data_IF_832356158849
#
_entry.id   IF_832356158849
#
_cell.length_a   1.000
_cell.length_b   1.000
_cell.length_c   1.000
_cell.angle_alpha   90.00
_cell.angle_beta   90.00
_cell.angle_gamma   90.00
#
_symmetry.space_group_name_H-M   'P 1'
#
loop_
_entity.id
_entity.type
_entity.pdbx_description
1 polymer ?
#
# COMPACT_ATOMS: atom_id res chain seq x y z
N UNK A 1 3.80 50.06 -7.44
CA UNK A 1 4.08 49.23 -6.06
C UNK A 1 3.22 47.71 -6.39
N UNK A 2 1.55 48.23 -6.22
CA UNK A 2 1.04 46.89 -6.31
C UNK A 2 0.77 45.96 -7.82
N UNK A 3 1.08 46.84 -9.28
CA UNK A 3 1.05 45.82 -10.56
C UNK A 3 2.44 44.63 -10.31
N UNK A 4 3.37 45.55 -9.75
CA UNK A 4 4.70 44.52 -9.80
C UNK A 4 4.52 43.67 -9.19
N UNK A 5 4.31 43.47 -7.55
CA UNK A 5 3.71 42.33 -6.95
C UNK A 5 3.06 41.56 -7.35
N UNK A 6 2.06 41.67 -8.01
CA UNK A 6 0.90 40.90 -8.74
C UNK A 6 1.61 40.37 -9.75
N UNK A 7 2.62 40.67 -11.07
CA UNK A 7 3.16 40.02 -11.76
C UNK A 7 4.16 38.86 -11.44
N UNK A 8 4.74 39.25 -10.02
CA UNK A 8 6.03 38.80 -9.69
C UNK A 8 5.38 37.12 -9.01
N UNK A 9 3.75 37.37 -8.43
CA UNK A 9 3.12 36.23 -7.67
C UNK A 9 2.86 35.25 -9.17
N UNK A 10 2.35 35.81 -10.27
CA UNK A 10 1.71 35.06 -11.29
C UNK A 10 2.43 34.28 -11.71
N UNK A 11 4.11 34.83 -11.68
CA UNK A 11 5.25 34.48 -12.49
C UNK A 11 5.53 33.25 -11.33
N UNK A 12 5.96 33.23 -10.36
CA UNK A 12 6.53 32.45 -9.04
C UNK A 12 5.11 31.30 -9.23
N UNK A 13 3.72 31.08 -9.29
CA UNK A 13 2.69 30.20 -9.32
C UNK A 13 2.93 29.60 -10.79
N UNK A 14 3.46 30.15 -11.82
CA UNK A 14 3.69 29.45 -13.20
C UNK A 14 4.66 28.72 -12.98
N UNK A 15 6.16 29.28 -12.08
CA UNK A 15 6.68 28.36 -12.11
C UNK A 15 6.75 27.15 -11.25
N UNK A 16 5.78 27.07 -10.41
CA UNK A 16 6.06 26.18 -9.34
C UNK A 16 4.75 25.10 -9.75
N UNK A 17 4.07 25.65 -11.01
CA UNK A 17 2.70 25.02 -11.28
C UNK A 17 3.61 23.77 -12.29
N UNK A 18 4.86 24.04 -13.11
CA UNK A 18 5.64 23.20 -14.17
C UNK A 18 5.95 22.02 -13.52
N UNK A 19 6.90 22.46 -11.97
CA UNK A 19 7.55 21.61 -11.44
C UNK A 19 6.51 20.38 -10.48
N UNK A 20 5.80 20.56 -10.51
CA UNK A 20 4.65 19.50 -10.07
C UNK A 20 4.58 18.85 -11.22
N UNK A 21 5.46 18.01 -11.89
CA UNK A 21 5.13 17.30 -13.01
C UNK A 21 4.89 16.18 -12.44
N UNK A 22 3.60 16.03 -12.72
CA UNK A 22 2.98 14.46 -12.36
C UNK A 22 3.45 13.38 -12.59
N UNK A 23 3.85 12.81 -11.27
CA UNK A 23 4.69 11.51 -11.76
C UNK A 23 3.93 10.59 -12.16
N UNK A 24 3.89 10.68 -13.40
CA UNK A 24 3.50 9.82 -14.78
C UNK A 24 3.70 8.37 -14.46
N UNK A 25 3.15 7.61 -13.67
CA UNK A 25 3.57 6.05 -13.18
C UNK A 25 2.96 5.51 -14.17
N UNK A 26 4.17 4.88 -15.31
CA UNK A 26 3.64 4.36 -16.22
C UNK A 26 3.16 3.01 -15.99
N UNK A 27 1.68 2.39 -16.06
CA UNK A 27 1.31 1.12 -14.97
C UNK A 27 1.84 -0.13 -16.15
N UNK A 28 2.63 0.19 -17.39
CA UNK A 28 3.46 -0.89 -17.93
C UNK A 28 4.73 -0.83 -17.73
N UNK A 29 5.09 0.10 -16.17
CA UNK A 29 6.75 -1.18 -16.03
C UNK A 29 6.23 -0.97 -14.70
N UNK A 30 4.87 -1.67 -14.02
CA UNK A 30 4.70 -2.21 -13.07
C UNK A 30 4.75 -3.50 -13.48
N UNK A 31 6.04 -4.69 -13.69
CA UNK A 31 5.67 -5.93 -13.50
C UNK A 31 5.16 -6.47 -11.97
N UNK A 32 3.70 -6.98 -12.49
CA UNK A 32 2.83 -7.77 -12.14
C UNK A 32 4.02 -9.38 -11.52
N UNK A 33 4.17 -9.41 -10.37
CA UNK A 33 4.84 -10.75 -10.21
C UNK A 33 3.66 -11.84 -11.27
N UNK A 34 4.18 -12.34 -12.29
CA UNK A 34 3.26 -13.65 -12.65
C UNK A 34 4.02 -14.67 -11.19
N UNK A 35 2.76 -15.63 -10.86
CA UNK A 35 3.21 -16.22 -9.63
C UNK A 35 3.27 -17.71 -10.65
N UNK A 36 4.38 -17.65 -11.15
CA UNK A 36 4.52 -19.08 -11.56
C UNK A 36 4.66 -19.50 -10.61
N UNK A 37 3.66 -21.38 -10.38
CA UNK A 37 3.74 -22.38 -9.59
C UNK A 37 5.27 -22.33 -8.65
N UNK A 38 6.40 -21.88 -10.34
CA UNK A 38 8.11 -22.28 -9.77
C UNK A 38 8.97 -20.97 -9.21
N UNK A 39 7.85 -19.97 -9.24
CA UNK A 39 8.66 -18.74 -8.76
C UNK A 39 8.05 -18.34 -7.35
N UNK A 40 7.20 -19.33 -6.79
CA UNK A 40 7.08 -18.96 -5.23
C UNK A 40 8.13 -18.75 -4.94
N UNK A 41 8.39 -17.54 -4.44
CA UNK A 41 9.69 -17.05 -3.95
C UNK A 41 9.95 -17.67 -2.70
N UNK A 42 11.18 -18.76 -2.80
CA UNK A 42 11.70 -18.93 -1.65
C UNK A 42 12.15 -18.16 -0.45
N UNK A 43 10.88 -17.51 0.13
CA UNK A 43 10.96 -17.43 1.80
C UNK A 43 11.36 -18.54 2.31
N UNK A 44 13.09 -18.42 2.40
CA UNK A 44 13.20 -19.08 3.48
C UNK A 44 12.24 -18.91 4.89
N UNK A 45 11.22 -19.69 5.26
CA UNK A 45 10.51 -19.83 6.09
C UNK A 45 11.28 -19.93 7.24
N UNK A 46 11.13 -18.33 7.97
CA UNK A 46 12.32 -18.09 9.01
C UNK A 46 11.69 -18.95 10.44
N UNK A 47 12.57 -19.87 10.59
CA UNK A 47 12.42 -20.83 11.65
C UNK A 47 12.70 -20.45 12.68
N UNK A 48 11.81 -19.46 12.78
CA UNK A 48 11.81 -18.74 14.51
C UNK A 48 10.89 -19.31 15.16
N UNK A 49 10.63 -20.50 15.50
CA UNK A 49 9.55 -21.10 16.78
C UNK A 49 8.64 -19.85 17.35
N UNK A 50 7.59 -19.84 16.12
CA UNK A 50 6.18 -19.65 17.06
C UNK A 50 5.10 -20.58 16.57
N UNK A 51 4.63 -21.16 17.34
CA UNK A 51 3.95 -22.27 17.45
C UNK A 51 2.43 -21.42 16.88
N UNK A 52 2.33 -21.12 15.96
CA UNK A 52 1.19 -20.24 15.40
C UNK A 52 0.61 -20.88 14.02
N UNK A 53 -0.83 -21.86 14.28
CA UNK A 53 -0.71 -22.59 13.41
C UNK A 53 -2.02 -22.73 12.39
N UNK A 54 -1.21 -22.40 11.25
CA UNK A 54 -1.98 -22.71 9.76
C UNK A 54 -2.13 -24.52 9.75
N UNK A 55 -3.01 -25.18 10.20
CA UNK A 55 -3.10 -26.57 10.02
C UNK A 55 -3.49 -26.90 8.53
N UNK A 56 -2.73 -27.65 7.79
CA UNK A 56 -3.37 -27.78 6.74
C UNK A 56 -3.80 -26.63 5.46
N UNK A 57 -3.10 -25.80 5.60
CA UNK A 57 -3.34 -24.55 4.79
C UNK A 57 -2.25 -24.60 3.62
N UNK A 58 -2.84 -24.11 2.72
CA UNK A 58 -2.30 -24.21 1.47
C UNK A 58 -2.18 -22.31 0.49
N UNK A 59 -0.95 -22.01 0.27
CA UNK A 59 -0.61 -20.79 -0.20
C UNK A 59 -1.43 -20.47 -1.35
N UNK A 60 -2.01 -19.27 -1.17
CA UNK A 60 -3.52 -18.53 -1.61
C UNK A 60 -2.78 -18.08 -2.99
N UNK A 61 -3.33 -18.68 -3.70
CA UNK A 61 -3.30 -17.69 -4.94
C UNK A 61 -3.94 -16.07 -5.37
N UNK A 62 -3.27 -15.78 -6.61
CA UNK A 62 -3.56 -14.16 -7.11
C UNK A 62 -5.01 -14.20 -6.70
N UNK A 63 -5.34 -13.38 -5.96
CA UNK A 63 -6.77 -12.94 -5.85
C UNK A 63 -8.02 -14.26 -5.64
N UNK A 64 -7.48 -14.97 -5.17
CA UNK A 64 -8.43 -16.36 -4.34
C UNK A 64 -9.36 -16.15 -3.34
N UNK A 65 -8.73 -14.65 -2.72
CA UNK A 65 -9.11 -14.17 -1.25
C UNK A 65 -9.71 -12.52 -2.02
N UNK A 66 -10.34 -12.15 -2.77
CA UNK A 66 -10.44 -10.89 -3.21
C UNK A 66 -10.58 -9.82 -2.19
N UNK A 67 -11.34 -9.88 -1.24
CA UNK A 67 -12.08 -9.36 0.38
C UNK A 67 -11.06 -9.32 1.12
N UNK A 68 -9.69 -9.87 0.82
CA UNK A 68 -8.98 -9.68 2.04
C UNK A 68 -7.33 -8.72 2.02
N UNK A 69 -8.19 -7.58 3.22
CA UNK A 69 -6.87 -6.40 3.36
C UNK A 69 -6.09 -6.51 4.43
N UNK A 70 -4.78 -6.23 3.81
CA UNK A 70 -3.51 -6.02 4.56
C UNK A 70 -3.52 -4.60 5.34
N UNK A 71 -3.44 -4.20 6.58
CA UNK A 71 -3.53 -2.78 6.57
C UNK A 71 -2.08 -2.88 7.77
N UNK A 72 -1.29 -1.49 7.61
CA UNK A 72 -0.46 -1.20 8.52
C UNK A 72 -0.89 0.29 9.47
N UNK A 73 -0.63 -0.01 10.66
CA UNK A 73 -0.51 1.51 11.30
C UNK A 73 0.37 1.64 11.97
N UNK A 74 0.77 2.73 12.08
CA UNK A 74 1.92 3.63 12.72
C UNK A 74 1.20 3.99 13.86
N UNK A 75 2.08 3.65 15.03
CA UNK A 75 1.82 3.93 16.46
C UNK A 75 3.38 4.66 16.83
N UNK A 76 2.87 5.43 18.21
CA UNK A 76 4.40 5.66 18.67
C UNK A 76 5.43 4.92 19.50
N UNK A 77 5.01 3.37 18.73
CA UNK A 77 5.83 2.00 19.34
C UNK A 77 6.13 1.27 18.47
N UNK A 78 5.83 1.99 17.07
CA UNK A 78 6.39 1.52 16.09
C UNK A 78 5.30 1.35 14.85
N UNK A 79 5.23 -0.23 14.10
CA UNK A 79 4.22 -0.48 13.07
C UNK A 79 3.66 -1.52 13.22
N UNK A 80 2.21 -1.75 13.44
CA UNK A 80 1.58 -2.87 13.56
C UNK A 80 0.86 -3.49 12.38
N UNK A 81 0.85 -4.85 11.92
CA UNK A 81 0.26 -4.95 11.06
C UNK A 81 -1.20 -5.84 11.67
N UNK A 82 -2.28 -5.89 10.64
CA UNK A 82 -3.45 -6.30 11.08
C UNK A 82 -4.17 -6.89 9.63
N UNK A 83 -5.18 -7.82 9.75
CA UNK A 83 -5.99 -8.25 8.47
C UNK A 83 -7.51 -6.88 8.35
N UNK A 84 -8.14 -7.49 7.60
CA UNK A 84 -9.07 -6.61 7.21
C UNK A 84 -10.40 -7.57 6.01
N UNK A 85 -11.26 -7.27 6.21
CA UNK A 85 -12.25 -7.72 4.76
C UNK A 85 -12.76 -6.14 4.47
N UNK A 86 -12.55 -6.47 2.82
CA UNK A 86 -13.16 -5.21 1.98
C UNK A 86 -15.02 -5.57 2.05
N UNK A 87 -15.85 -4.79 2.78
CA UNK A 87 -17.54 -5.01 2.62
C UNK A 87 -17.87 -3.88 1.70
N UNK A 88 -16.98 -2.90 0.67
CA UNK A 88 -17.70 -2.06 -0.15
C UNK A 88 -16.53 -1.22 -0.74
N UNK A 89 -16.95 -0.94 -1.80
CA UNK A 89 -15.98 0.42 -2.37
C UNK A 89 -15.04 1.48 -1.29
N UNK A 90 -15.32 1.26 -0.20
CA UNK A 90 -15.11 2.25 0.49
C UNK A 90 -14.68 2.27 1.81
N UNK A 91 -15.23 0.75 2.35
CA UNK A 91 -15.20 0.57 3.50
C UNK A 91 -14.53 -0.79 3.38
N UNK A 92 -14.06 -0.92 4.56
CA UNK A 92 -13.32 -2.27 5.36
C UNK A 92 -13.25 -2.55 6.84
N UNK A 93 -13.63 -3.59 7.14
CA UNK A 93 -14.47 -4.19 8.52
C UNK A 93 -12.92 -4.96 9.04
N UNK A 94 -12.49 -4.17 10.23
CA UNK A 94 -11.46 -4.65 11.26
C UNK A 94 -11.84 -5.14 12.85
N UNK A 95 -10.81 -6.04 13.57
CA UNK A 95 -10.95 -5.93 14.59
C UNK A 95 -10.32 -4.55 15.34
N UNK A 96 -11.56 -3.97 16.79
CA UNK A 96 -11.08 -2.89 17.08
C UNK A 96 -10.06 -2.60 17.59
N UNK A 97 -9.06 -3.55 18.82
CA UNK A 97 -7.86 -3.50 18.46
C UNK A 97 -6.94 -3.30 17.88
N UNK A 98 -7.01 -3.48 16.24
CA UNK A 98 -6.07 -2.87 15.21
C UNK A 98 -6.20 -1.67 14.96
N UNK A 99 -7.44 -0.95 15.56
CA UNK A 99 -7.41 0.71 15.14
C UNK A 99 -7.36 1.23 16.90
N UNK A 100 -6.38 0.87 17.94
CA UNK A 100 -6.60 1.59 18.68
C UNK A 100 -5.18 2.32 18.96
#
# INVERSE_FOLDING_TARGET
>A
PKMTFLTVFTVICAITAAATSASQLNRSTVVRPQANPADAFQTKLHTTSFNERITNGELAGRAQIPYQAGMLFYTTLGRVWCGGSIISDRWVITAAHCAD
#
